data_IF_215445138469
#
_entry.id   IF_215445138469
#
_cell.length_a   1.000
_cell.length_b   1.000
_cell.length_c   1.000
_cell.angle_alpha   90.00
_cell.angle_beta   90.00
_cell.angle_gamma   90.00
#
_symmetry.space_group_name_H-M   'P 1'
#
loop_
_entity.id
_entity.type
_entity.pdbx_description
1 polymer ?
#
# COMPACT_ATOMS: atom_id res chain seq x y z
N UNK A 1 -7.74 7.37 -45.84
CA UNK A 1 -5.55 7.12 -46.11
C UNK A 1 -5.91 6.30 -45.48
N UNK A 2 -5.42 4.90 -46.22
CA UNK A 2 -4.68 3.90 -46.03
C UNK A 2 -3.33 3.47 -45.35
N UNK A 3 -3.05 2.97 -44.77
CA UNK A 3 -1.59 2.63 -44.63
C UNK A 3 -0.69 2.56 -46.02
N UNK A 4 -1.04 1.89 -47.30
CA UNK A 4 -0.22 2.33 -48.36
C UNK A 4 -0.02 3.42 -48.92
N UNK A 5 -0.85 4.25 -49.02
CA UNK A 5 -1.35 5.79 -49.07
C UNK A 5 -0.53 6.52 -48.27
N UNK A 6 -0.41 6.19 -47.05
CA UNK A 6 0.08 6.71 -45.79
C UNK A 6 1.99 6.58 -45.80
N UNK A 7 1.87 5.27 -46.11
CA UNK A 7 3.63 4.79 -46.30
C UNK A 7 3.75 5.44 -47.34
N UNK A 8 3.48 5.37 -48.75
CA UNK A 8 3.85 6.15 -50.11
C UNK A 8 4.38 7.55 -49.75
N UNK A 9 3.15 8.58 -48.80
CA UNK A 9 3.52 9.78 -48.95
C UNK A 9 4.69 10.28 -47.51
N UNK A 10 4.97 9.07 -46.85
CA UNK A 10 6.04 8.98 -46.04
C UNK A 10 7.18 9.00 -46.95
N UNK A 11 7.74 7.45 -47.37
CA UNK A 11 8.33 7.75 -48.24
C UNK A 11 8.74 8.39 -49.78
N UNK A 12 8.05 9.30 -50.24
CA UNK A 12 8.03 10.50 -50.81
C UNK A 12 8.49 11.93 -49.76
N UNK A 13 9.26 11.75 -48.30
CA UNK A 13 9.74 12.44 -47.68
C UNK A 13 8.42 13.15 -46.85
N UNK A 14 7.51 13.45 -46.75
CA UNK A 14 6.74 13.44 -46.01
C UNK A 14 6.94 13.59 -44.39
N UNK A 15 6.88 14.23 -44.09
CA UNK A 15 6.99 13.77 -41.77
C UNK A 15 5.60 14.17 -41.34
N UNK A 16 4.72 15.50 -42.27
CA UNK A 16 4.06 16.33 -41.16
C UNK A 16 2.59 15.55 -41.29
N UNK A 17 1.81 14.88 -40.75
CA UNK A 17 0.72 14.47 -40.53
C UNK A 17 -0.28 14.94 -39.23
N UNK A 18 -0.06 16.06 -39.44
CA UNK A 18 -0.75 16.50 -37.80
C UNK A 18 -2.24 16.29 -38.02
N UNK A 19 -3.18 16.57 -36.57
CA UNK A 19 -4.38 16.60 -36.81
C UNK A 19 -5.05 15.56 -37.63
N UNK A 20 -4.48 14.46 -37.82
CA UNK A 20 -5.19 13.19 -38.88
C UNK A 20 -5.85 12.21 -38.12
N UNK A 21 -6.57 11.78 -38.42
CA UNK A 21 -7.48 10.38 -37.87
C UNK A 21 -6.87 9.08 -38.88
N UNK A 22 -6.57 8.47 -37.91
CA UNK A 22 -5.82 7.18 -38.35
C UNK A 22 -5.91 5.76 -37.61
N UNK A 23 -7.80 5.82 -36.86
CA UNK A 23 -7.67 5.15 -36.15
C UNK A 23 -7.90 3.65 -36.43
N UNK A 24 -7.15 2.39 -35.56
CA UNK A 24 -7.16 1.10 -36.26
C UNK A 24 -5.71 0.87 -37.56
N UNK A 25 -5.57 1.91 -38.15
CA UNK A 25 -4.25 1.98 -38.98
C UNK A 25 -3.16 0.63 -38.69
N UNK A 26 -3.03 0.08 -40.21
CA UNK A 26 -1.75 -1.24 -39.57
C UNK A 26 -0.79 -0.95 -40.23
N UNK A 27 0.39 -0.30 -39.34
CA UNK A 27 1.56 0.20 -39.88
C UNK A 27 3.11 -0.75 -38.92
N UNK A 28 2.65 -2.13 -38.77
CA UNK A 28 3.37 -2.71 -38.31
C UNK A 28 4.64 -2.97 -38.97
N UNK A 29 5.64 -3.56 -37.87
CA UNK A 29 7.19 -2.92 -38.55
C UNK A 29 7.70 -2.07 -39.61
N UNK A 30 6.87 -0.51 -39.84
CA UNK A 30 6.94 0.30 -40.42
C UNK A 30 8.07 1.47 -39.79
N UNK A 31 9.16 1.40 -40.79
CA UNK A 31 10.06 3.02 -40.21
C UNK A 31 9.44 3.90 -40.37
N UNK A 32 8.96 4.66 -39.06
CA UNK A 32 8.52 6.14 -39.15
C UNK A 32 9.45 7.12 -38.56
N UNK A 33 10.66 6.82 -38.53
CA UNK A 33 11.36 7.89 -37.80
C UNK A 33 10.85 9.10 -37.97
N UNK A 34 11.37 9.81 -36.67
CA UNK A 34 10.86 11.68 -37.17
C UNK A 34 9.67 11.99 -37.97
N UNK A 35 8.79 11.07 -37.84
CA UNK A 35 7.45 11.79 -38.27
C UNK A 35 7.00 12.52 -37.10
N UNK A 36 6.30 13.25 -37.55
CA UNK A 36 5.26 14.82 -36.96
C UNK A 36 3.68 14.00 -36.84
N UNK A 37 3.17 13.94 -35.74
CA UNK A 37 1.94 13.17 -35.00
C UNK A 37 1.40 14.04 -34.61
N UNK A 38 1.63 15.32 -34.27
CA UNK A 38 0.80 16.33 -33.49
C UNK A 38 -0.30 15.99 -33.34
N UNK A 39 -0.96 16.26 -32.18
CA UNK A 39 -2.74 16.42 -32.21
C UNK A 39 -3.19 15.52 -33.01
N UNK A 40 -2.95 13.81 -33.56
CA UNK A 40 -3.24 13.45 -34.22
C UNK A 40 -4.03 11.86 -33.69
N UNK A 41 -5.28 11.35 -34.13
CA UNK A 41 -5.52 10.16 -33.68
C UNK A 41 -5.35 8.97 -34.07
N UNK A 42 -4.71 8.47 -33.38
CA UNK A 42 -4.38 6.86 -33.96
C UNK A 42 -4.66 5.83 -32.80
N UNK A 43 -5.69 5.78 -32.27
CA UNK A 43 -6.57 5.09 -31.71
C UNK A 43 -6.46 3.62 -32.16
N UNK A 44 -5.97 2.30 -31.47
CA UNK A 44 -6.41 1.40 -31.88
C UNK A 44 -5.35 0.89 -33.15
N UNK A 45 -4.47 1.51 -33.60
CA UNK A 45 -3.17 1.51 -34.39
C UNK A 45 -2.56 0.23 -34.25
N UNK A 46 -1.93 -0.25 -35.16
CA UNK A 46 -0.66 -1.69 -34.66
C UNK A 46 0.40 -0.81 -35.52
N UNK A 47 1.27 -0.40 -34.58
CA UNK A 47 2.49 0.23 -34.66
C UNK A 47 3.20 -1.24 -34.50
N UNK A 48 3.53 -2.17 -34.00
CA UNK A 48 3.87 -3.43 -33.21
C UNK A 48 5.49 -3.49 -34.39
N UNK A 49 6.27 -3.50 -33.32
CA UNK A 49 8.08 -3.28 -34.18
C UNK A 49 7.84 -2.38 -35.33
N UNK A 50 7.31 -1.12 -34.56
CA UNK A 50 7.68 0.29 -35.61
C UNK A 50 8.91 0.81 -35.12
N UNK A 51 9.50 1.55 -36.17
CA UNK A 51 11.13 2.08 -35.70
C UNK A 51 9.72 3.94 -35.21
N UNK A 52 9.92 4.73 -34.56
CA UNK A 52 9.21 5.69 -33.97
C UNK A 52 10.62 6.56 -33.19
N UNK A 53 11.90 6.27 -33.75
CA UNK A 53 12.84 7.38 -33.39
C UNK A 53 12.93 8.70 -33.63
N UNK A 54 12.92 9.51 -32.65
CA UNK A 54 12.48 11.11 -32.17
C UNK A 54 11.59 11.62 -33.08
N UNK A 55 10.47 10.46 -33.19
CA UNK A 55 9.20 11.12 -33.53
C UNK A 55 8.02 12.10 -32.36
N UNK A 56 7.66 13.05 -33.19
CA UNK A 56 6.93 13.98 -32.72
C UNK A 56 5.50 13.65 -32.45
N UNK A 57 5.09 13.16 -31.29
CA UNK A 57 3.81 12.62 -30.82
C UNK A 57 3.46 13.29 -29.73
N UNK A 58 3.97 14.41 -29.50
CA UNK A 58 3.06 15.34 -28.54
C UNK A 58 1.81 16.19 -28.95
N UNK A 59 0.58 15.53 -27.92
CA UNK A 59 -0.36 15.71 -28.11
C UNK A 59 -1.34 14.82 -28.32
N UNK A 60 -0.48 13.32 -28.88
CA UNK A 60 -1.19 12.77 -29.89
C UNK A 60 -1.95 11.58 -29.03
N UNK A 61 -2.92 10.85 -29.63
CA UNK A 61 -3.85 9.96 -29.14
C UNK A 61 -3.58 8.62 -29.60
N UNK A 62 -2.83 7.70 -28.85
CA UNK A 62 -2.33 6.01 -28.95
C UNK A 62 -3.29 5.34 -28.19
N UNK A 63 -4.44 5.76 -27.57
CA UNK A 63 -5.10 4.83 -27.23
C UNK A 63 -5.54 3.78 -27.55
N UNK A 64 -4.92 2.44 -26.82
CA UNK A 64 -5.48 0.94 -27.29
C UNK A 64 -4.67 0.44 -28.39
N UNK A 65 -3.63 1.28 -28.79
CA UNK A 65 -2.74 1.03 -29.95
C UNK A 65 -2.04 -0.08 -29.33
N UNK A 66 -1.48 -0.86 -30.29
CA UNK A 66 0.01 -2.23 -29.96
C UNK A 66 1.19 -1.09 -30.51
N UNK A 67 2.05 -1.15 -30.09
CA UNK A 67 3.12 -0.83 -30.19
C UNK A 67 4.16 -1.92 -29.23
N UNK A 68 3.39 -3.22 -29.02
CA UNK A 68 4.29 -3.91 -28.91
C UNK A 68 6.47 -4.45 -29.66
N UNK A 69 7.16 -4.22 -28.58
CA UNK A 69 8.63 -4.35 -29.50
C UNK A 69 8.70 -3.11 -30.20
N UNK A 70 8.73 -1.45 -30.53
CA UNK A 70 8.61 -0.75 -31.01
C UNK A 70 9.70 -0.16 -30.25
N UNK A 71 9.80 0.88 -31.20
CA UNK A 71 11.40 1.74 -31.02
C UNK A 71 10.93 3.06 -30.75
N UNK A 72 10.59 3.18 -29.51
CA UNK A 72 9.85 4.94 -29.60
C UNK A 72 11.14 5.92 -28.22
N UNK A 73 12.95 4.95 -29.11
CA UNK A 73 13.68 6.08 -28.47
C UNK A 73 13.49 7.68 -28.60
N UNK A 74 13.83 8.45 -27.72
CA UNK A 74 13.95 10.06 -27.78
C UNK A 74 12.49 10.53 -28.72
N UNK A 75 11.20 10.19 -28.69
CA UNK A 75 9.93 10.70 -29.18
C UNK A 75 10.00 11.93 -27.77
N UNK A 76 9.28 12.82 -28.66
CA UNK A 76 8.38 13.57 -28.05
C UNK A 76 6.61 13.50 -27.58
N UNK A 77 6.38 12.83 -26.69
CA UNK A 77 5.03 11.99 -26.33
C UNK A 77 4.55 13.17 -25.30
N UNK A 78 4.96 14.76 -25.33
CA UNK A 78 4.33 15.60 -24.04
C UNK A 78 3.03 15.64 -24.12
N UNK A 79 1.84 15.23 -23.06
CA UNK A 79 0.94 15.18 -23.29
C UNK A 79 -0.29 14.11 -24.08
N UNK A 80 0.85 13.19 -24.71
CA UNK A 80 0.38 11.76 -25.26
C UNK A 80 -0.74 11.23 -24.55
N UNK A 81 -1.48 10.76 -25.14
CA UNK A 81 -2.21 9.69 -24.71
C UNK A 81 -2.21 8.06 -25.01
N UNK A 82 -1.66 7.27 -24.24
CA UNK A 82 -1.91 5.85 -24.23
C UNK A 82 -2.12 5.15 -23.26
N UNK A 83 -3.50 5.50 -22.61
CA UNK A 83 -4.31 4.53 -22.13
C UNK A 83 -4.26 3.36 -22.81
N UNK A 84 -4.85 2.22 -22.11
CA UNK A 84 -4.72 0.88 -22.84
C UNK A 84 -3.98 0.20 -24.14
N UNK A 85 -2.96 0.92 -24.28
CA UNK A 85 -2.26 0.76 -25.28
C UNK A 85 -1.19 -0.42 -24.65
N UNK A 86 -0.99 -1.54 -25.60
CA UNK A 86 0.53 -2.19 -24.92
C UNK A 86 1.59 -2.16 -25.98
N UNK A 87 2.06 -1.61 -25.18
CA UNK A 87 4.03 -1.30 -24.91
C UNK A 87 4.77 -2.60 -24.60
N UNK A 88 4.35 -3.77 -24.92
CA UNK A 88 5.26 -4.79 -24.02
C UNK A 88 6.82 -5.20 -25.13
N UNK A 89 7.84 -4.83 -24.32
CA UNK A 89 8.95 -4.64 -24.76
C UNK A 89 9.52 -3.56 -25.52
N UNK A 90 8.55 -2.60 -25.72
CA UNK A 90 8.91 -1.45 -26.10
C UNK A 90 10.17 -0.53 -25.79
N UNK A 91 10.80 -0.03 -26.51
CA UNK A 91 12.28 0.87 -25.87
C UNK A 91 11.65 2.39 -26.11
N UNK A 92 11.52 3.12 -24.91
CA UNK A 92 10.83 4.55 -24.65
C UNK A 92 12.29 5.62 -23.97
N UNK A 93 13.77 4.96 -24.10
CA UNK A 93 14.03 5.45 -23.63
C UNK A 93 14.95 6.94 -23.64
N UNK A 94 14.87 7.82 -22.81
CA UNK A 94 14.90 9.56 -23.60
C UNK A 94 14.03 10.05 -23.94
N UNK A 95 12.73 9.29 -24.00
CA UNK A 95 11.39 10.17 -24.63
C UNK A 95 11.41 10.81 -23.57
N UNK A 96 10.52 11.87 -24.08
CA UNK A 96 9.59 12.95 -23.08
C UNK A 96 8.28 12.63 -22.64
N UNK A 97 7.55 12.22 -21.78
CA UNK A 97 6.17 11.53 -21.31
C UNK A 97 5.40 12.49 -20.68
N UNK A 98 6.03 14.02 -20.31
CA UNK A 98 5.60 14.37 -19.10
C UNK A 98 4.21 14.97 -19.36
N UNK A 99 3.12 14.56 -18.78
CA UNK A 99 1.64 15.13 -18.56
C UNK A 99 0.97 14.19 -19.67
N UNK A 100 1.44 13.45 -20.02
CA UNK A 100 0.49 12.11 -20.64
C UNK A 100 -0.01 10.99 -19.78
N UNK A 101 -0.89 9.99 -20.34
CA UNK A 101 -2.17 9.60 -19.83
C UNK A 101 -1.23 8.27 -20.52
N UNK A 102 -1.24 7.78 -19.24
CA UNK A 102 -0.39 6.20 -19.78
C UNK A 102 -1.46 4.82 -18.93
N UNK A 103 -2.55 5.29 -18.28
CA UNK A 103 -3.37 4.46 -16.87
C UNK A 103 -3.81 3.37 -18.41
N UNK A 104 -3.33 2.77 -17.38
CA UNK A 104 -4.12 0.68 -17.79
C UNK A 104 -3.10 0.29 -18.95
N UNK A 105 -2.21 1.10 -19.66
CA UNK A 105 -1.49 0.50 -20.46
C UNK A 105 -0.54 -0.69 -19.73
N UNK A 106 -0.20 -1.54 -20.77
CA UNK A 106 1.19 -2.57 -20.95
C UNK A 106 2.42 -2.00 -21.11
N UNK A 107 3.29 -2.13 -19.98
CA UNK A 107 4.31 -1.85 -20.48
C UNK A 107 5.54 -2.80 -20.08
N UNK A 108 5.24 -3.92 -19.82
CA UNK A 108 5.85 -5.14 -19.76
C UNK A 108 7.19 -4.88 -19.92
N UNK A 109 8.25 -5.25 -19.56
CA UNK A 109 9.48 -4.97 -19.84
C UNK A 109 9.99 -4.14 -20.78
N UNK A 110 9.10 -3.21 -20.45
CA UNK A 110 9.56 -1.72 -21.21
C UNK A 110 10.90 -1.02 -20.84
N UNK A 111 11.41 -0.19 -21.76
CA UNK A 111 12.39 0.24 -21.48
C UNK A 111 12.32 2.03 -21.33
N UNK A 112 12.43 2.25 -19.71
CA UNK A 112 11.75 3.60 -19.79
C UNK A 112 13.43 4.39 -19.29
N UNK A 113 14.74 3.59 -19.29
CA UNK A 113 15.93 4.20 -18.78
C UNK A 113 15.99 5.53 -19.66
N UNK A 114 16.25 6.95 -18.67
CA UNK A 114 16.67 8.72 -19.22
C UNK A 114 15.18 9.25 -19.84
N UNK A 115 13.77 8.59 -19.17
CA UNK A 115 12.30 9.05 -19.53
C UNK A 115 11.90 10.11 -18.96
N UNK A 116 11.87 11.57 -19.39
CA UNK A 116 11.24 12.30 -18.87
C UNK A 116 9.96 12.16 -18.11
N UNK A 117 9.06 12.02 -16.83
CA UNK A 117 8.13 12.14 -16.40
C UNK A 117 8.15 12.93 -15.63
N UNK A 118 6.98 14.00 -15.86
CA UNK A 118 5.91 15.14 -15.24
C UNK A 118 4.71 14.90 -15.16
N UNK A 119 4.27 15.19 -13.72
CA UNK A 119 3.01 14.90 -13.71
C UNK A 119 2.16 13.66 -14.82
N UNK A 120 2.77 12.79 -14.98
CA UNK A 120 2.13 11.74 -15.61
C UNK A 120 1.72 10.95 -15.25
N UNK A 121 0.24 10.25 -15.65
CA UNK A 121 -0.59 9.25 -14.92
C UNK A 121 -0.12 7.91 -15.45
N UNK A 122 0.21 7.39 -14.31
CA UNK A 122 0.78 5.66 -14.54
C UNK A 122 -0.93 4.74 -13.87
N UNK A 123 -1.91 5.00 -13.23
CA UNK A 123 -2.84 4.41 -12.94
C UNK A 123 -3.00 3.17 -13.46
N UNK A 124 -3.17 1.96 -12.81
CA UNK A 124 -3.54 0.91 -12.63
C UNK A 124 -2.28 0.58 -13.76
N UNK A 125 -1.28 1.05 -14.46
CA UNK A 125 -0.52 0.59 -15.42
C UNK A 125 0.39 -0.82 -15.12
N UNK A 126 0.58 -1.78 -16.37
CA UNK A 126 1.29 -2.47 -16.24
C UNK A 126 2.91 -2.22 -16.13
N UNK A 127 3.98 -2.29 -15.48
CA UNK A 127 5.58 -1.88 -15.45
C UNK A 127 5.60 -3.40 -15.34
N UNK A 128 5.25 -4.25 -15.31
CA UNK A 128 6.43 -5.49 -14.38
C UNK A 128 7.36 -5.68 -15.59
N UNK A 129 8.51 -6.27 -14.84
CA UNK A 129 10.29 -6.26 -15.76
C UNK A 129 10.56 -5.11 -15.62
N UNK A 130 9.49 -3.82 -16.26
CA UNK A 130 10.53 -2.49 -16.72
C UNK A 130 11.33 -1.94 -16.14
N UNK A 131 12.43 -1.25 -17.00
CA UNK A 131 13.95 -0.62 -16.78
C UNK A 131 13.11 0.89 -16.63
N UNK A 132 13.50 0.96 -15.24
CA UNK A 132 13.53 2.43 -14.61
C UNK A 132 14.70 2.88 -14.01
N UNK A 133 15.64 2.64 -14.35
CA UNK A 133 17.03 2.69 -13.15
C UNK A 133 17.18 4.54 -13.27
N UNK A 134 17.29 4.96 -11.99
CA UNK A 134 17.75 6.45 -11.79
C UNK A 134 16.46 7.63 -12.67
N UNK A 135 15.34 7.16 -12.79
CA UNK A 135 14.30 7.83 -13.79
C UNK A 135 13.40 8.67 -11.99
N UNK A 136 12.87 10.03 -12.35
CA UNK A 136 12.52 10.77 -11.97
C UNK A 136 10.66 10.49 -12.12
N UNK A 137 10.22 10.02 -11.04
CA UNK A 137 8.72 9.71 -10.73
C UNK A 137 8.14 10.71 -10.44
N UNK A 138 8.49 11.97 -9.72
CA UNK A 138 8.11 12.74 -8.67
C UNK A 138 6.94 13.14 -9.15
N UNK A 139 5.60 13.09 -8.36
CA UNK A 139 4.12 13.78 -8.33
C UNK A 139 3.20 13.16 -9.47
N UNK A 140 4.06 11.94 -10.25
CA UNK A 140 3.09 11.05 -10.99
C UNK A 140 2.50 10.62 -10.19
N UNK A 141 1.28 10.14 -10.56
CA UNK A 141 0.12 8.61 -10.28
C UNK A 141 0.35 7.53 -10.67
N UNK A 142 0.75 6.94 -9.55
CA UNK A 142 1.15 5.61 -10.15
C UNK A 142 0.50 4.40 -8.85
N UNK A 143 -0.78 4.95 -8.43
CA UNK A 143 -1.82 4.42 -8.08
C UNK A 143 -2.42 2.86 -8.64
N UNK A 144 -2.23 1.60 -7.70
CA UNK A 144 -2.42 0.56 -8.63
C UNK A 144 -1.58 -0.14 -9.60
N UNK A 145 -0.82 0.41 -9.87
CA UNK A 145 0.43 0.37 -10.78
C UNK A 145 0.99 -1.44 -10.36
N UNK A 146 1.41 -1.82 -11.48
CA UNK A 146 2.01 -3.09 -11.42
C UNK A 146 3.42 -3.25 -11.54
N UNK A 147 4.37 -2.96 -10.87
CA UNK A 147 5.63 -2.53 -10.82
C UNK A 147 6.78 -3.98 -10.36
N UNK A 148 6.00 -5.37 -11.01
CA UNK A 148 6.55 -6.35 -10.19
C UNK A 148 8.02 -6.78 -11.07
N UNK A 149 9.12 -7.21 -9.83
CA UNK A 149 10.25 -7.46 -10.87
C UNK A 149 10.92 -6.46 -11.33
N UNK A 150 10.09 -4.98 -11.53
CA UNK A 150 10.82 -3.85 -12.13
C UNK A 150 12.46 -3.55 -12.11
N UNK A 151 13.36 -2.72 -12.83
CA UNK A 151 14.29 -2.13 -11.91
C UNK A 151 14.30 -1.03 -11.52
N UNK A 152 14.04 -0.70 -10.44
CA UNK A 152 13.69 1.11 -10.05
C UNK A 152 15.16 1.48 -9.19
N UNK A 153 16.20 0.64 -9.47
CA UNK A 153 17.51 1.21 -8.68
C UNK A 153 17.93 2.65 -8.53
N UNK A 154 18.13 3.65 -7.22
CA UNK A 154 18.14 5.02 -7.84
C UNK A 154 16.88 5.46 -8.37
N UNK A 155 15.56 5.13 -8.55
CA UNK A 155 14.40 5.48 -9.20
C UNK A 155 13.82 7.47 -7.73
N UNK A 156 13.45 8.01 -8.60
CA UNK A 156 12.93 9.03 -7.47
C UNK A 156 11.79 8.88 -7.65
N UNK A 157 11.17 8.29 -6.29
CA UNK A 157 9.40 8.72 -6.24
C UNK A 157 8.94 9.41 -4.97
N UNK A 158 9.73 10.42 -4.86
CA UNK A 158 9.22 11.49 -3.67
C UNK A 158 7.91 12.05 -4.70
N UNK A 159 7.01 12.00 -3.16
CA UNK A 159 5.60 12.35 -3.45
C UNK A 159 4.78 11.60 -4.13
N UNK A 160 5.34 11.07 -4.39
CA UNK A 160 4.49 10.24 -5.63
C UNK A 160 3.05 9.25 -4.75
N UNK A 161 1.96 9.03 -5.44
CA UNK A 161 1.21 8.49 -5.18
C UNK A 161 1.06 6.77 -6.01
N UNK A 162 1.39 5.94 -4.95
CA UNK A 162 1.83 4.50 -5.20
C UNK A 162 0.97 3.41 -4.09
N UNK A 163 -0.57 4.49 -4.21
CA UNK A 163 -1.61 3.55 -3.55
C UNK A 163 -1.87 1.96 -3.88
N UNK A 164 -1.71 0.98 -3.45
CA UNK A 164 -2.14 -0.19 -3.84
C UNK A 164 -1.29 -0.39 -4.95
N UNK A 165 -0.03 -0.03 -5.28
CA UNK A 165 0.62 -0.40 -6.24
C UNK A 165 1.44 -2.07 -5.64
N UNK A 166 1.62 -3.23 -6.53
CA UNK A 166 2.70 -3.83 -6.36
C UNK A 166 3.56 -4.14 -7.35
N UNK A 167 4.53 -4.22 -5.77
CA UNK A 167 6.13 -3.54 -5.76
C UNK A 167 7.02 -5.07 -5.86
N UNK A 168 6.30 -6.27 -5.44
CA UNK A 168 6.80 -7.74 -5.65
C UNK A 168 8.30 -7.70 -5.91
N UNK A 169 9.29 -8.64 -5.38
CA UNK A 169 10.51 -8.78 -6.01
C UNK A 169 11.03 -7.55 -7.12
N UNK A 170 10.82 -6.26 -6.72
CA UNK A 170 11.26 -5.07 -7.85
C UNK A 170 12.17 -4.97 -6.76
N UNK A 171 13.55 -4.13 -7.62
CA UNK A 171 14.79 -3.52 -7.15
C UNK A 171 14.65 -2.26 -6.59
N UNK A 172 14.57 -1.76 -5.97
CA UNK A 172 14.10 -0.16 -5.13
C UNK A 172 15.63 -0.20 -4.11
N UNK A 173 16.69 -0.95 -4.74
CA UNK A 173 18.10 -0.74 -3.75
C UNK A 173 18.61 1.12 -4.47
N UNK A 174 18.55 2.00 -3.27
CA UNK A 174 18.98 3.41 -3.18
C UNK A 174 17.60 4.10 -3.97
N UNK A 175 16.59 3.84 -3.93
CA UNK A 175 15.45 4.54 -4.44
C UNK A 175 15.02 5.27 -3.25
N UNK A 176 14.66 6.98 -3.93
CA UNK A 176 14.28 7.92 -3.32
C UNK A 176 12.65 8.03 -3.25
N UNK A 177 11.83 7.75 -1.78
CA UNK A 177 10.39 7.69 -1.42
C UNK A 177 10.45 8.13 -0.61
N UNK A 178 10.80 9.45 -0.62
CA UNK A 178 10.22 10.15 0.39
C UNK A 178 8.82 11.38 0.21
N UNK A 179 8.24 10.98 1.58
CA UNK A 179 7.16 11.55 1.52
C UNK A 179 5.64 10.88 0.30
N UNK A 180 6.67 9.14 0.00
CA UNK A 180 5.40 8.55 -1.35
C UNK A 180 4.08 8.22 -0.26
N UNK A 181 3.14 7.67 -0.88
CA UNK A 181 1.87 7.53 -0.33
C UNK A 181 2.11 5.95 -0.65
N UNK A 182 2.18 5.08 0.11
CA UNK A 182 2.48 3.46 -0.08
C UNK A 182 1.63 2.41 0.68
N UNK A 183 0.41 3.70 0.78
CA UNK A 183 -0.62 2.75 1.38
C UNK A 183 -1.31 1.82 0.84
N UNK A 184 -1.31 0.46 1.63
CA UNK A 184 -2.13 -0.84 0.75
C UNK A 184 -0.87 -1.70 -0.37
N UNK A 185 0.31 -1.03 -0.41
CA UNK A 185 1.49 -1.20 -1.45
C UNK A 185 1.72 -2.49 -1.35
N UNK A 186 2.15 -3.61 -2.05
CA UNK A 186 3.05 -4.78 -2.09
C UNK A 186 4.18 -5.28 -2.22
N UNK A 187 5.01 -4.81 -1.55
CA UNK A 187 6.54 -5.00 -1.66
C UNK A 187 7.24 -6.62 -1.06
N UNK A 188 6.42 -7.01 -1.48
CA UNK A 188 7.09 -8.25 -0.35
C UNK A 188 8.26 -8.78 -1.56
N UNK A 189 9.10 -9.22 -0.86
CA UNK A 189 10.72 -10.12 -1.68
C UNK A 189 11.11 -8.50 -2.47
N UNK A 190 10.78 -7.20 -2.11
CA UNK A 190 11.66 -6.29 -3.21
C UNK A 190 12.52 -5.73 -2.38
N UNK A 191 14.29 -5.31 -3.08
CA UNK A 191 15.26 -4.81 -2.78
C UNK A 191 15.03 -3.92 -2.16
N UNK A 192 14.86 -3.15 -1.28
CA UNK A 192 15.24 -1.80 -0.63
C UNK A 192 16.10 -1.71 0.52
N UNK A 193 17.32 -2.12 -0.31
CA UNK A 193 18.93 -1.30 0.30
C UNK A 193 18.77 -0.23 0.39
N UNK A 194 18.86 0.33 1.51
CA UNK A 194 19.57 1.92 1.23
C UNK A 194 18.40 2.81 0.92
N UNK A 195 17.18 2.39 0.47
CA UNK A 195 16.30 3.04 0.05
C UNK A 195 15.91 4.29 0.88
N UNK A 196 15.47 5.53 0.33
CA UNK A 196 14.45 6.36 1.52
C UNK A 196 13.65 6.37 1.66
N UNK A 197 12.92 6.28 2.69
CA UNK A 197 11.72 5.91 2.98
C UNK A 197 11.39 7.21 3.71
N UNK A 198 11.99 8.23 4.45
CA UNK A 198 11.50 9.49 5.08
C UNK A 198 10.02 10.10 4.73
N UNK A 199 9.34 9.75 6.00
CA UNK A 199 8.06 10.27 5.84
C UNK A 199 6.66 9.53 4.92
N UNK A 200 7.23 8.43 4.81
CA UNK A 200 6.73 7.74 3.40
C UNK A 200 5.74 7.29 4.24
N UNK A 201 3.85 7.04 3.43
CA UNK A 201 2.28 6.68 4.20
C UNK A 201 2.94 5.08 3.46
N UNK A 202 3.04 4.09 4.67
CA UNK A 202 2.95 2.96 4.14
C UNK A 202 1.96 2.65 5.36
N UNK A 203 0.94 2.92 5.34
CA UNK A 203 -0.26 2.27 6.15
C UNK A 203 -0.51 0.61 5.15
N UNK A 204 -0.64 -0.49 6.18
CA UNK A 204 -1.22 -1.78 5.25
C UNK A 204 -0.36 -1.85 4.11
N UNK A 205 1.16 -1.26 4.28
CA UNK A 205 1.70 -1.85 3.51
C UNK A 205 2.68 -3.28 3.82
N UNK A 206 3.01 -4.06 2.55
CA UNK A 206 3.64 -5.40 3.06
C UNK A 206 4.75 -5.24 2.59
N UNK A 207 6.07 -6.23 3.66
CA UNK A 207 7.10 -5.74 3.24
C UNK A 207 7.58 -7.73 3.48
N UNK A 208 6.46 -8.85 3.49
CA UNK A 208 7.21 -10.05 3.69
C UNK A 208 8.51 -10.46 2.88
N UNK A 209 9.21 -10.77 3.25
CA UNK A 209 10.62 -11.05 2.53
C UNK A 209 11.22 -9.88 2.07
N UNK A 210 10.65 -8.75 2.41
CA UNK A 210 12.03 -7.51 1.29
C UNK A 210 13.20 -7.40 2.11
N UNK A 211 14.36 -6.65 1.87
CA UNK A 211 15.59 -6.38 1.84
C UNK A 211 15.51 -5.06 2.50
N UNK A 212 15.09 -4.66 3.54
CA UNK A 212 15.27 -3.30 4.04
C UNK A 212 16.71 -3.22 4.53
N UNK A 213 17.59 -3.52 4.24
CA UNK A 213 19.02 -3.18 5.09
C UNK A 213 19.53 -1.96 4.44
N UNK A 214 19.94 -1.09 5.64
CA UNK A 214 19.82 0.12 5.60
C UNK A 214 19.20 1.35 4.65
N UNK A 215 17.90 0.32 4.70
CA UNK A 215 16.90 1.89 4.47
C UNK A 215 16.88 2.58 5.34
N UNK A 216 16.49 3.82 5.05
CA UNK A 216 15.95 5.02 5.60
C UNK A 216 14.42 4.78 5.74
N UNK A 217 13.67 4.95 7.14
CA UNK A 217 12.43 4.00 7.51
C UNK A 217 11.67 5.80 7.51
N UNK A 218 10.38 5.61 7.62
CA UNK A 218 9.56 6.44 7.19
C UNK A 218 9.46 7.80 8.34
N UNK A 219 10.19 7.78 10.51
CA UNK A 219 10.68 8.02 10.71
C UNK A 219 11.85 8.53 10.74
N UNK A 220 12.36 8.24 9.46
CA UNK A 220 14.13 8.95 9.40
C UNK A 220 15.08 8.25 10.56
N UNK A 221 14.67 6.68 10.87
CA UNK A 221 15.60 6.05 11.19
C UNK A 221 16.01 4.75 10.56
N UNK A 222 17.24 4.48 10.52
CA UNK A 222 17.98 3.45 9.35
C UNK A 222 17.79 1.82 9.75
N UNK A 223 16.82 1.11 9.33
CA UNK A 223 17.01 0.13 9.22
C UNK A 223 18.02 -0.95 9.21
N UNK A 224 18.15 -1.15 10.44
CA UNK A 224 19.37 -2.48 10.76
C UNK A 224 18.85 -3.71 10.76
N UNK A 225 19.19 -4.41 10.00
CA UNK A 225 18.74 -6.41 10.20
C UNK A 225 19.13 -6.66 11.35
N UNK A 226 18.18 -7.11 12.05
CA UNK A 226 18.52 -7.79 12.73
C UNK A 226 19.81 -8.99 12.84
N UNK A 227 21.01 -9.09 13.37
CA UNK A 227 21.80 -9.91 13.27
C UNK A 227 21.28 -11.02 12.71
N UNK A 228 21.38 -12.04 12.02
CA UNK A 228 21.61 -13.64 12.31
C UNK A 228 22.50 -13.68 13.47
N UNK A 229 22.15 -14.71 14.51
CA UNK A 229 22.51 -15.08 15.33
C UNK A 229 23.94 -16.49 14.21
N UNK A 230 25.58 -15.62 14.08
CA UNK A 230 26.10 -16.58 13.90
C UNK A 230 27.49 -15.23 14.36
N UNK A 231 27.73 -14.89 15.29
CA UNK A 231 29.55 -14.96 15.39
C UNK A 231 29.48 -14.37 17.02
N UNK A 232 30.51 -16.06 17.58
CA UNK A 232 30.65 -15.60 19.22
C UNK A 232 31.75 -15.06 19.28
N UNK A 233 31.57 -14.19 20.05
CA UNK A 233 32.52 -13.62 21.09
C UNK A 233 33.02 -12.04 20.85
N UNK A 234 32.55 -11.28 21.45
CA UNK A 234 33.62 -10.06 22.08
C UNK A 234 32.77 -9.39 22.77
N UNK A 235 32.76 -9.34 24.43
CA UNK A 235 32.28 -8.18 24.81
C UNK A 235 32.63 -6.85 24.89
N UNK A 236 31.72 -5.94 24.74
CA UNK A 236 31.88 -4.59 25.02
C UNK A 236 30.82 -4.13 25.51
N UNK A 237 30.87 -3.23 26.81
CA UNK A 237 30.18 -2.48 27.50
C UNK A 237 29.28 -2.00 27.40
N UNK A 238 28.14 -1.84 28.04
CA UNK A 238 26.54 -1.27 27.82
C UNK A 238 26.83 0.36 27.94
N UNK A 239 25.78 0.76 27.39
CA UNK A 239 25.34 2.13 27.89
C UNK A 239 23.84 1.97 27.59
N UNK A 240 23.14 2.30 28.90
CA UNK A 240 21.69 2.50 29.07
C UNK A 240 20.70 2.34 27.80
N UNK A 241 19.79 1.81 27.70
CA UNK A 241 18.63 1.65 27.06
C UNK A 241 17.42 2.08 27.20
N UNK A 242 17.48 3.56 26.48
CA UNK A 242 16.55 4.26 26.07
C UNK A 242 15.20 3.43 25.32
N UNK A 243 14.01 2.72 26.13
CA UNK A 243 13.09 2.35 25.73
C UNK A 243 12.40 3.35 24.54
N UNK A 244 12.27 2.96 23.88
CA UNK A 244 11.53 3.90 22.29
C UNK A 244 10.09 2.64 22.43
N UNK A 245 9.56 3.48 22.67
CA UNK A 245 7.75 3.18 22.91
C UNK A 245 6.93 2.84 21.61
N UNK A 246 7.33 1.19 21.57
CA UNK A 246 6.21 0.74 20.33
C UNK A 246 5.02 0.61 20.63
N UNK A 247 4.34 0.02 19.93
CA UNK A 247 2.88 0.53 20.06
C UNK A 247 2.51 -1.02 18.72
N UNK A 248 2.01 -1.66 19.44
CA UNK A 248 1.42 -3.16 18.67
C UNK A 248 0.11 -2.81 18.13
N UNK A 249 -1.15 -3.18 17.27
CA UNK A 249 -2.24 -3.86 17.13
C UNK A 249 -2.25 -4.86 17.07
N UNK A 250 -3.39 -5.21 18.33
CA UNK A 250 -3.70 -6.52 18.82
C UNK A 250 -5.74 -6.83 18.19
N UNK A 251 -5.66 -7.71 17.11
CA UNK A 251 -7.18 -8.40 16.89
C UNK A 251 -6.85 -9.79 17.10
N UNK A 252 -7.79 -9.99 17.07
CA UNK A 252 -8.84 -11.49 16.59
C UNK A 252 -10.51 -11.70 16.02
N UNK A 253 -10.37 -12.68 15.34
CA UNK A 253 -11.56 -13.02 14.87
C UNK A 253 -12.62 -13.51 15.90
N UNK A 254 -12.00 -14.38 17.11
CA UNK A 254 -12.73 -14.55 18.36
C UNK A 254 -13.13 -13.68 18.87
N UNK A 255 -13.58 -12.19 18.32
CA UNK A 255 -13.76 -11.50 19.43
C UNK A 255 -14.46 -10.06 18.76
N UNK A 256 -15.79 -9.26 18.74
CA UNK A 256 -16.37 -8.83 17.94
C UNK A 256 -15.43 -7.55 17.53
N UNK A 257 -15.76 -7.57 15.91
CA UNK A 257 -14.96 -6.48 15.11
C UNK A 257 -15.18 -5.07 15.67
N UNK A 258 -14.36 -4.58 15.57
CA UNK A 258 -14.54 -2.82 15.56
C UNK A 258 -15.60 -2.50 14.74
N UNK A 259 -16.38 -1.43 15.41
CA UNK A 259 -17.40 -0.53 14.84
C UNK A 259 -16.85 0.47 14.53
N UNK A 260 -16.21 1.33 14.48
CA UNK A 260 -15.80 2.29 14.66
C UNK A 260 -14.43 2.85 14.81
N UNK A 261 -13.56 3.83 14.80
CA UNK A 261 -12.00 4.20 14.77
C UNK A 261 -11.15 3.67 15.99
N UNK A 262 -11.57 2.44 16.24
CA UNK A 262 -10.43 1.80 17.58
C UNK A 262 -10.09 0.73 16.91
N UNK A 263 -9.23 -0.31 17.77
CA UNK A 263 -9.09 -1.38 17.42
C UNK A 263 -9.35 -2.38 19.12
N UNK A 264 -8.96 -3.13 18.44
CA UNK A 264 -9.94 -4.74 20.05
C UNK A 264 -8.72 -3.92 21.23
N UNK A 265 -6.93 -4.17 20.69
CA UNK A 265 -6.47 -3.64 22.01
C UNK A 265 -5.33 -3.42 21.40
N UNK A 266 -4.49 -2.43 21.78
CA UNK A 266 -2.85 -2.08 21.63
C UNK A 266 -2.37 -2.33 22.67
N UNK A 267 -0.78 -3.49 22.10
CA UNK A 267 0.46 -3.20 23.33
C UNK A 267 1.06 -2.09 23.11
N UNK A 268 1.65 -1.47 24.17
CA UNK A 268 2.46 -0.71 24.37
C UNK A 268 4.07 -1.22 25.30
N UNK A 269 5.30 -0.24 24.56
CA UNK A 269 6.37 -0.76 25.02
C UNK A 269 6.46 -0.77 26.77
N UNK A 270 6.92 -1.90 27.45
CA UNK A 270 7.31 -2.32 29.05
C UNK A 270 5.60 -3.00 29.15
N UNK A 271 5.23 -3.99 27.80
CA UNK A 271 4.43 -5.09 28.17
C UNK A 271 2.71 -4.48 28.72
N UNK A 272 2.38 -2.97 28.90
CA UNK A 272 0.79 -2.70 29.21
C UNK A 272 0.44 -3.46 27.90
N UNK A 273 -1.06 -3.70 27.89
CA UNK A 273 -1.80 -3.86 26.93
C UNK A 273 -3.36 -3.61 27.36
N UNK A 274 -4.07 -2.59 26.31
CA UNK A 274 -4.85 -1.61 26.60
C UNK A 274 -6.40 -2.14 26.01
N UNK A 275 -6.97 -3.21 26.37
CA UNK A 275 -8.13 -3.40 25.28
C UNK A 275 -9.35 -2.41 25.68
N UNK A 276 -10.08 -2.35 24.55
CA UNK A 276 -11.31 -1.26 24.34
C UNK A 276 -12.66 -1.80 25.09
N UNK A 277 -13.10 -0.92 25.13
CA UNK A 277 -14.65 -1.68 25.61
C UNK A 277 -15.18 -2.51 25.20
N UNK A 278 -15.79 -3.80 25.66
CA UNK A 278 -16.36 -5.13 25.37
C UNK A 278 -17.63 -4.83 25.73
N UNK A 279 -18.60 -5.44 24.76
CA UNK A 279 -20.16 -5.56 24.77
C UNK A 279 -20.23 -6.89 24.73
N UNK A 280 -21.79 -7.06 24.59
CA UNK A 280 -22.16 -8.66 24.44
C UNK A 280 -22.38 -9.34 23.29
N UNK A 281 -21.42 -8.51 22.46
CA UNK A 281 -21.58 -9.09 20.84
C UNK A 281 -21.29 -10.73 21.21
N UNK A 282 -21.72 -11.54 20.33
CA UNK A 282 -21.47 -12.94 20.06
C UNK A 282 -20.55 -12.80 18.55
N UNK A 283 -19.07 -12.90 18.31
CA UNK A 283 -17.89 -12.70 16.85
C UNK A 283 -18.67 -13.67 15.84
N UNK A 284 -19.16 -14.49 16.43
CA UNK A 284 -19.96 -15.27 15.20
C UNK A 284 -21.09 -14.79 14.50
N UNK A 285 -22.14 -14.74 15.35
CA UNK A 285 -23.01 -13.99 14.95
C UNK A 285 -23.24 -12.24 14.13
N UNK A 286 -22.10 -11.53 14.79
CA UNK A 286 -21.95 -10.06 14.58
C UNK A 286 -23.26 -9.46 15.96
N UNK A 287 -23.96 -9.41 16.25
CA UNK A 287 -24.95 -9.07 17.18
C UNK A 287 -24.99 -9.05 18.47
N UNK A 288 -25.46 -8.44 19.13
CA UNK A 288 -25.76 -8.30 20.47
C UNK A 288 -26.67 -10.01 21.30
N UNK A 289 -25.96 -10.27 22.00
CA UNK A 289 -26.89 -11.58 22.63
C UNK A 289 -27.38 -10.97 24.23
N UNK A 290 -28.10 -12.17 24.66
CA UNK A 290 -28.88 -11.54 25.85
C UNK A 290 -29.41 -10.60 26.15
N UNK A 291 -29.82 -9.85 25.50
CA UNK A 291 -30.72 -8.72 25.76
C UNK A 291 -31.57 -8.41 26.65
N UNK A 292 -31.70 -9.44 27.71
CA UNK A 292 -32.88 -9.48 28.46
C UNK A 292 -32.25 -9.89 30.46
N UNK A 293 -31.14 -10.30 29.96
CA UNK A 293 -30.16 -10.83 30.90
C UNK A 293 -28.34 -10.51 31.34
N UNK A 294 -28.42 -9.82 32.23
CA UNK A 294 -27.07 -9.04 32.42
C UNK A 294 -26.18 -10.03 32.79
N UNK A 295 -26.63 -11.01 33.26
CA UNK A 295 -25.19 -12.28 34.03
C UNK A 295 -25.10 -12.49 32.44
N UNK A 296 -25.67 -13.17 31.74
CA UNK A 296 -25.06 -13.58 30.63
C UNK A 296 -24.61 -12.47 29.73
N UNK A 297 -24.96 -11.58 29.40
CA UNK A 297 -24.02 -10.21 28.46
C UNK A 297 -22.67 -10.38 29.54
N UNK A 298 -22.89 -10.02 30.60
CA UNK A 298 -21.44 -10.34 31.28
C UNK A 298 -20.53 -11.61 31.06
N UNK A 299 -21.63 -12.50 31.11
CA UNK A 299 -20.12 -13.90 30.32
C UNK A 299 -19.68 -13.55 28.90
N UNK A 300 -20.49 -12.93 27.88
CA UNK A 300 -20.03 -13.05 26.86
C UNK A 300 -19.09 -11.37 26.85
N UNK A 301 -18.92 -10.71 27.47
CA UNK A 301 -18.15 -9.47 27.80
C UNK A 301 -17.03 -9.78 28.18
N UNK A 302 -17.04 -10.61 29.36
CA UNK A 302 -15.24 -11.81 29.76
C UNK A 302 -15.05 -13.05 28.44
N UNK A 303 -15.67 -13.10 28.04
CA UNK A 303 -15.40 -14.00 26.95
C UNK A 303 -14.76 -13.82 25.53
N UNK A 304 -15.29 -12.25 25.31
CA UNK A 304 -14.98 -11.29 24.09
C UNK A 304 -13.41 -10.72 25.05
N UNK A 305 -13.24 -10.09 25.85
CA UNK A 305 -12.31 -9.91 27.01
C UNK A 305 -11.05 -10.72 26.93
N UNK A 306 -11.25 -12.01 27.26
CA UNK A 306 -10.58 -13.51 27.21
C UNK A 306 -9.93 -13.12 25.71
N UNK A 307 -10.63 -13.56 24.49
CA UNK A 307 -10.21 -14.10 23.79
C UNK A 307 -9.52 -12.49 22.88
N UNK A 308 -9.78 -11.37 23.64
CA UNK A 308 -8.34 -10.59 22.84
C UNK A 308 -6.84 -10.40 23.71
N UNK A 309 -7.53 -10.81 24.87
CA UNK A 309 -5.77 -11.03 25.65
C UNK A 309 -5.54 -12.13 25.48
N UNK A 310 -6.15 -13.75 25.16
CA UNK A 310 -5.45 -14.33 24.69
C UNK A 310 -4.56 -14.64 23.30
N UNK A 311 -5.17 -13.50 22.45
CA UNK A 311 -4.33 -13.03 21.29
C UNK A 311 -3.11 -12.60 21.36
N UNK A 312 -3.51 -10.81 22.55
CA UNK A 312 -2.22 -10.20 23.18
C UNK A 312 -1.39 -11.43 23.78
N UNK A 313 -1.94 -12.73 23.97
CA UNK A 313 -0.22 -13.39 24.93
C UNK A 313 -1.06 -13.46 26.07
N UNK A 314 -1.94 -12.96 26.41
CA UNK A 314 -2.24 -12.40 28.21
C UNK A 314 -3.38 -13.50 28.54
N UNK A 315 -3.39 -13.06 30.10
CA UNK A 315 -4.68 -13.77 30.60
C UNK A 315 -5.51 -13.29 31.48
N UNK A 316 -6.56 -13.48 32.45
CA UNK A 316 -7.32 -12.42 33.73
C UNK A 316 -6.45 -12.27 34.62
N UNK A 317 -5.26 -13.30 34.49
CA UNK A 317 -4.11 -13.05 35.92
C UNK A 317 -3.57 -11.65 35.17
N UNK A 318 -3.25 -11.29 34.31
CA UNK A 318 -2.39 -10.70 34.20
C UNK A 318 -3.36 -9.23 33.99
N UNK A 319 -4.36 -8.76 34.03
CA UNK A 319 -5.25 -7.53 33.97
C UNK A 319 -5.10 -6.94 35.67
N UNK A 320 -4.35 -5.83 35.85
CA UNK A 320 -4.20 -4.76 36.42
C UNK A 320 -5.12 -3.87 36.68
N UNK A 321 -6.08 -3.41 36.10
CA UNK A 321 -7.11 -2.76 35.73
C UNK A 321 -8.57 -3.27 35.04
N UNK A 322 -9.66 -2.72 35.79
CA UNK A 322 -11.00 -2.52 34.67
C UNK A 322 -11.80 -1.70 34.97
N UNK A 323 -12.11 -0.80 33.86
CA UNK A 323 -13.68 -0.02 34.10
C UNK A 323 -14.72 -1.16 33.77
N UNK A 324 -15.63 -1.15 34.70
CA UNK A 324 -17.35 -1.35 34.42
C UNK A 324 -18.23 -0.05 34.25
N UNK A 325 -19.12 -0.24 32.99
CA UNK A 325 -19.62 0.59 32.81
C UNK A 325 -21.10 -0.35 32.50
N UNK A 326 -22.15 0.44 34.01
CA UNK A 326 -23.76 -0.16 33.81
C UNK A 326 -24.26 1.02 33.80
N UNK A 327 -25.98 0.43 32.32
CA UNK A 327 -26.94 0.70 32.34
C UNK A 327 -27.33 1.25 34.14
N UNK A 328 -27.60 0.26 34.63
CA UNK A 328 -28.45 0.56 35.79
C UNK A 328 -27.67 -0.27 36.64
N UNK A 329 -27.42 0.14 37.93
CA UNK A 329 -26.34 -0.02 39.39
C UNK A 329 -27.33 -1.04 39.89
N UNK A 330 -28.66 -1.37 39.91
CA UNK A 330 -29.92 -2.71 40.56
C UNK A 330 -28.91 -3.77 39.74
N UNK A 331 -28.57 -3.94 38.60
CA UNK A 331 -27.21 -4.61 38.31
C UNK A 331 -25.66 -5.18 38.84
N UNK A 332 -25.83 -4.48 39.71
CA UNK A 332 -24.18 -4.36 40.33
C UNK A 332 -24.04 -5.53 41.37
N UNK A 333 -25.07 -5.90 41.57
CA UNK A 333 -24.58 -7.35 42.58
C UNK A 333 -24.78 -8.94 41.37
N UNK A 334 -25.35 -8.65 40.58
CA UNK A 334 -25.68 -10.28 39.58
C UNK A 334 -24.51 -10.03 38.76
N UNK A 335 -23.74 -8.41 38.21
CA UNK A 335 -22.34 -8.37 37.52
C UNK A 335 -21.54 -9.15 37.97
N UNK A 336 -21.49 -8.38 39.56
CA UNK A 336 -20.25 -8.75 40.51
C UNK A 336 -20.12 -10.09 40.70
N UNK A 337 -21.39 -11.19 41.10
CA UNK A 337 -21.22 -13.12 40.86
C UNK A 337 -20.65 -13.19 39.26
N UNK A 338 -20.57 -12.57 38.75
CA UNK A 338 -19.95 -13.24 37.28
C UNK A 338 -18.70 -13.03 37.57
N UNK A 339 -18.14 -11.59 37.66
CA UNK A 339 -17.08 -11.23 37.28
C UNK A 339 -15.98 -12.00 37.97
N UNK A 340 -16.71 -11.97 39.57
CA UNK A 340 -15.88 -12.87 40.72
C UNK A 340 -15.53 -14.21 40.20
N UNK A 341 -16.00 -15.04 39.38
CA UNK A 341 -15.71 -16.04 38.75
C UNK A 341 -14.36 -16.26 38.09
N UNK A 342 -13.67 -14.74 37.09
CA UNK A 342 -12.69 -14.58 36.29
C UNK A 342 -11.87 -13.87 37.57
N UNK A 343 -12.11 -12.74 38.20
CA UNK A 343 -11.41 -12.43 39.40
C UNK A 343 -11.19 -12.91 40.66
N UNK A 344 -10.49 -13.60 41.00
CA UNK A 344 -10.42 -13.93 42.30
C UNK A 344 -9.88 -12.91 43.30
N UNK A 345 -10.25 -12.92 44.98
CA UNK A 345 -10.15 -11.57 45.47
C UNK A 345 -8.61 -11.18 45.96
N UNK A 346 -7.94 -12.62 45.59
CA UNK A 346 -6.29 -12.31 46.55
C UNK A 346 -5.73 -11.72 44.95
N UNK A 347 -6.33 -11.53 44.12
CA UNK A 347 -5.56 -11.08 42.21
C UNK A 347 -6.95 -10.62 41.88
N UNK A 348 -7.42 -9.45 42.30
CA UNK A 348 -8.42 -9.03 41.95
C UNK A 348 -8.18 -7.86 41.19
N UNK A 349 -7.98 -7.22 39.97
CA UNK A 349 -7.54 -5.96 39.19
C UNK A 349 -7.91 -4.63 40.45
N UNK A 350 -7.38 -3.35 39.73
CA UNK A 350 -7.89 -2.33 40.39
C UNK A 350 -9.15 -1.95 39.83
N UNK A 351 -10.46 -1.54 40.42
CA UNK A 351 -11.50 -1.37 39.62
C UNK A 351 -12.31 -0.02 40.10
N UNK A 352 -12.69 0.54 38.84
CA UNK A 352 -13.91 1.53 38.72
C UNK A 352 -15.22 0.73 38.31
N UNK A 353 -16.35 0.89 38.47
CA UNK A 353 -17.87 0.62 38.23
C UNK A 353 -18.60 2.17 38.39
N UNK A 354 -18.99 1.84 37.22
CA UNK A 354 -20.57 3.48 37.15
C UNK A 354 -21.49 2.97 36.34
N UNK A 355 -22.44 3.87 36.61
CA UNK A 355 -23.62 3.97 36.29
C UNK A 355 -23.61 4.82 35.04
N UNK A 356 -23.85 4.30 33.73
CA UNK A 356 -23.53 6.17 32.93
C UNK A 356 -25.08 5.88 32.20
N UNK A 357 -25.53 6.75 31.21
CA UNK A 357 -26.55 7.56 30.97
C UNK A 357 -27.20 6.51 29.66
N UNK A 358 -26.23 5.63 28.77
CA UNK A 358 -26.71 5.16 27.43
C UNK A 358 -25.25 4.41 27.36
N UNK A 359 -25.55 3.28 26.97
CA UNK A 359 -24.30 2.61 26.73
C UNK A 359 -24.51 1.74 25.13
N UNK A 360 -23.28 1.70 24.34
CA UNK A 360 -23.75 0.95 22.92
C UNK A 360 -24.53 0.35 22.34
N UNK A 361 -25.25 0.00 21.34
CA UNK A 361 -26.23 -0.63 21.13
C UNK A 361 -27.65 -1.05 22.31
N UNK A 362 -27.66 -0.03 23.74
CA UNK A 362 -28.59 -0.15 24.49
C UNK A 362 -28.14 -1.39 25.30
N UNK A 363 -27.10 -2.05 25.52
CA UNK A 363 -26.20 -2.99 26.24
C UNK A 363 -26.18 -2.81 27.52
N UNK A 364 -26.94 -4.19 28.72
CA UNK A 364 -26.80 -3.61 30.24
C UNK A 364 -25.63 -3.47 30.83
N UNK A 365 -24.30 -4.04 30.26
CA UNK A 365 -22.61 -3.64 30.48
C UNK A 365 -21.65 -3.70 29.32
N UNK A 366 -20.85 -2.70 29.57
CA UNK A 366 -19.27 -2.88 29.00
C UNK A 366 -18.39 -2.54 30.14
N UNK A 367 -17.43 -3.36 29.45
CA UNK A 367 -16.41 -3.46 30.66
C UNK A 367 -14.75 -3.53 29.40
N UNK A 368 -14.23 -2.62 29.88
CA UNK A 368 -12.61 -2.40 29.57
C UNK A 368 -11.67 -3.23 30.42
N UNK A 369 -10.43 -3.10 29.83
CA UNK A 369 -9.29 -3.89 30.81
C UNK A 369 -8.05 -3.27 29.88
N UNK A 370 -6.82 -2.86 31.50
CA UNK A 370 -5.52 -3.52 31.20
C UNK A 370 -4.62 -4.08 31.75
N UNK A 371 -3.57 -4.29 30.77
CA UNK A 371 -2.89 -5.88 31.32
C UNK A 371 -1.49 -5.71 31.46
N UNK A 372 -0.94 -6.75 31.99
CA UNK A 372 0.54 -6.22 31.67
C UNK A 372 1.09 -7.84 31.52
N UNK A 373 1.77 -8.05 30.16
CA UNK A 373 3.07 -8.86 29.99
C UNK A 373 4.43 -9.30 30.43
#
# INVERSE_FOLDING_TARGET
MDAEDFLERYAAGTRQFHNGNRQGIDLQGADLSEIDLFRSNWNGADLSEAILINAKLNSTSLSRASLINANLTGIDGSSINLSLADLSGADLSCANLSNGNLSQGDFTGANFTQVKFFETNLHGANLQKAKLRGVTLEKCNLSEVNLTEADLVRVFLGQTNLKKACLQKANLERACLVNANLIRANLNGANLRKADLTGANIYGASFIDADLTGAIMPDGEIYKPIASEVEVGKQVVSPEKVISMTRQVINTDQAPAPVGPYNQAIAASGQMIFVAGQIAIDPRLGDVVYTDDVKKQTEQVLANLEAILKAAGATFANVVKTTVFLADMNDFAAVNAVYAKYFPEDTAPARACVQVSRLPKDVMVEIDCIAVI
#
